data_IF_732214520210
#
_entry.id   IF_732214520210
#
_cell.length_a   1.000
_cell.length_b   1.000
_cell.length_c   1.000
_cell.angle_alpha   90.00
_cell.angle_beta   90.00
_cell.angle_gamma   90.00
#
_symmetry.space_group_name_H-M   'P 1'
#
loop_
_entity.id
_entity.type
_entity.pdbx_description
1 polymer ?
#
# COMPACT_ATOMS: atom_id res chain seq x y z
N UNK A 1 7.44 30.19 -20.08
CA UNK A 1 5.96 30.95 -19.03
C UNK A 1 5.23 29.56 -19.24
N UNK A 2 4.94 28.46 -20.52
CA UNK A 2 4.26 27.52 -20.54
C UNK A 2 4.70 26.65 -19.47
N UNK A 3 5.95 26.69 -19.84
CA UNK A 3 7.09 25.08 -19.17
C UNK A 3 6.73 25.32 -17.20
N UNK A 4 7.37 26.28 -16.71
CA UNK A 4 6.63 26.38 -15.37
C UNK A 4 5.26 26.39 -15.02
N UNK A 5 4.77 26.37 -16.37
CA UNK A 5 2.66 26.22 -15.93
C UNK A 5 2.86 24.60 -15.53
N UNK A 6 3.37 23.78 -17.01
CA UNK A 6 3.23 22.32 -16.74
C UNK A 6 3.73 21.74 -15.60
N UNK A 7 4.79 22.72 -14.89
CA UNK A 7 5.70 21.72 -13.69
C UNK A 7 5.01 22.36 -12.79
N UNK A 8 3.77 23.36 -12.31
CA UNK A 8 2.79 23.49 -11.56
C UNK A 8 2.14 22.78 -11.10
N UNK A 9 1.35 21.89 -12.54
CA UNK A 9 0.29 21.68 -13.00
C UNK A 9 0.37 20.10 -12.52
N UNK A 10 2.18 19.37 -12.76
CA UNK A 10 2.25 18.21 -12.32
C UNK A 10 2.80 17.77 -10.89
N UNK A 11 3.10 19.37 -10.50
CA UNK A 11 2.93 18.93 -8.89
C UNK A 11 1.70 18.98 -8.14
N UNK A 12 1.02 20.25 -8.53
CA UNK A 12 -0.31 19.95 -7.71
C UNK A 12 -1.27 18.61 -8.30
N UNK A 13 -0.70 18.01 -9.12
CA UNK A 13 -1.74 16.57 -9.27
C UNK A 13 -0.98 15.72 -8.39
N UNK A 14 0.19 15.46 -8.53
CA UNK A 14 1.23 14.46 -7.31
C UNK A 14 0.68 14.82 -6.09
N UNK A 15 0.55 16.40 -5.50
CA UNK A 15 0.19 16.43 -4.10
C UNK A 15 -0.90 15.96 -3.90
N UNK A 16 -2.05 16.11 -4.93
CA UNK A 16 -3.58 15.56 -4.98
C UNK A 16 -3.69 14.24 -4.81
N UNK A 17 -2.75 13.60 -5.60
CA UNK A 17 -2.64 11.82 -5.21
C UNK A 17 -1.91 11.36 -3.98
N UNK A 18 -1.02 12.20 -3.48
CA UNK A 18 -0.77 11.78 -2.19
C UNK A 18 -1.46 12.38 -0.71
N UNK A 19 -2.66 13.19 -1.19
CA UNK A 19 -3.41 13.95 -0.12
C UNK A 19 -4.51 12.53 -0.33
N UNK A 20 -4.53 12.28 -1.41
CA UNK A 20 -5.65 10.95 -1.77
C UNK A 20 -5.60 9.76 -0.80
N UNK A 21 -4.12 9.65 -1.19
CA UNK A 21 -3.39 8.22 -0.46
C UNK A 21 -3.67 8.47 1.09
N UNK A 22 -3.65 9.35 1.63
CA UNK A 22 -3.62 9.98 3.19
C UNK A 22 -4.49 9.40 3.75
N UNK A 23 -5.45 10.45 2.73
CA UNK A 23 -7.25 9.99 3.16
C UNK A 23 -7.27 8.63 3.04
N UNK A 24 -7.09 8.08 2.47
CA UNK A 24 -7.53 6.57 2.10
C UNK A 24 -7.44 5.86 2.90
N UNK A 25 -5.83 6.21 3.82
CA UNK A 25 -5.13 5.84 4.91
C UNK A 25 -6.50 6.14 6.37
N UNK A 26 -6.21 7.10 6.34
CA UNK A 26 -7.32 8.07 7.67
C UNK A 26 -8.46 6.74 7.53
N UNK A 27 -9.10 6.74 6.43
CA UNK A 27 -10.75 5.98 6.21
C UNK A 27 -10.52 4.81 7.07
N UNK A 28 -9.28 4.42 6.77
CA UNK A 28 -8.82 2.99 7.13
C UNK A 28 -8.34 2.59 8.61
N UNK A 29 -7.83 3.52 8.70
CA UNK A 29 -7.82 3.63 10.23
C UNK A 29 -7.98 3.04 11.51
N UNK A 30 -9.15 2.31 11.53
CA UNK A 30 -9.99 1.21 12.39
C UNK A 30 -10.01 0.56 11.51
N UNK A 31 -10.07 0.05 10.50
CA UNK A 31 -9.98 -1.06 9.75
C UNK A 31 -9.09 -2.36 9.95
N UNK A 32 -9.33 -3.41 10.49
CA UNK A 32 -8.62 -4.36 10.68
C UNK A 32 -7.79 -5.12 10.08
N UNK A 33 -6.49 -5.32 10.08
CA UNK A 33 -5.56 -6.02 8.83
C UNK A 33 -5.16 -5.12 7.68
N UNK A 34 -5.72 -3.72 7.93
CA UNK A 34 -5.51 -2.65 6.99
C UNK A 34 -4.24 -2.27 7.16
N UNK A 35 -3.04 -2.36 6.02
CA UNK A 35 -1.79 -1.98 5.67
C UNK A 35 -1.69 -0.75 4.91
N UNK A 36 -1.11 0.45 5.68
CA UNK A 36 -1.37 1.35 4.94
C UNK A 36 0.01 1.09 3.63
N UNK A 37 -0.61 2.81 2.78
CA UNK A 37 -0.04 2.72 0.95
C UNK A 37 0.31 3.81 1.53
N UNK A 38 1.77 3.78 0.68
CA UNK A 38 2.89 5.42 0.56
C UNK A 38 2.90 5.03 -0.32
N UNK A 39 3.04 6.76 -0.94
CA UNK A 39 2.94 7.73 -2.08
C UNK A 39 4.74 8.27 -2.24
N UNK A 40 5.63 7.36 -2.80
CA UNK A 40 6.63 8.40 -3.31
C UNK A 40 7.03 8.75 -4.84
N UNK A 41 7.43 9.89 -4.87
CA UNK A 41 7.32 10.59 -5.83
C UNK A 41 8.85 10.61 -7.02
N UNK A 42 8.81 10.31 -7.84
CA UNK A 42 9.89 10.64 -9.22
C UNK A 42 9.77 12.28 -9.62
N UNK A 43 10.95 12.06 -9.77
CA UNK A 43 11.20 13.56 -10.75
C UNK A 43 11.09 12.95 -12.01
N UNK A 44 10.66 14.04 -12.68
CA UNK A 44 11.01 13.78 -14.55
C UNK A 44 12.29 14.37 -14.89
N UNK A 45 12.23 13.78 -16.45
CA UNK A 45 13.60 13.87 -16.69
C UNK A 45 13.78 15.59 -16.92
N UNK A 46 15.47 15.59 -16.85
CA UNK A 46 15.99 16.85 -16.10
C UNK A 46 16.18 17.10 -17.76
N UNK A 47 15.83 18.26 -18.46
CA UNK A 47 15.96 18.87 -19.32
C UNK A 47 17.65 19.82 -19.14
N UNK A 48 18.48 19.34 -19.87
CA UNK A 48 20.36 19.86 -19.59
C UNK A 48 19.89 20.73 -20.88
N UNK A 49 19.55 22.00 -20.39
CA UNK A 49 19.95 23.26 -21.30
C UNK A 49 21.57 23.68 -21.93
N UNK A 50 21.54 22.93 -23.00
CA UNK A 50 22.92 22.80 -23.61
C UNK A 50 22.58 24.73 -24.33
N UNK A 51 23.07 25.61 -23.95
CA UNK A 51 23.26 26.14 -24.68
C UNK A 51 24.22 26.91 -25.44
N UNK A 52 24.21 26.17 -26.85
CA UNK A 52 24.89 26.51 -28.07
C UNK A 52 25.58 28.04 -28.27
N UNK A 53 26.55 28.97 -27.78
CA UNK A 53 26.34 30.16 -28.22
C UNK A 53 27.35 31.01 -27.12
N UNK A 54 27.02 30.42 -25.47
CA UNK A 54 27.32 31.50 -24.53
C UNK A 54 29.11 30.39 -24.29
N UNK A 55 30.05 31.86 -24.23
CA UNK A 55 31.09 30.84 -23.84
C UNK A 55 31.35 30.53 -22.26
N UNK A 56 31.41 29.02 -22.24
CA UNK A 56 30.67 28.43 -20.75
C UNK A 56 32.72 28.68 -20.08
N UNK A 57 33.14 29.50 -19.02
CA UNK A 57 34.18 29.14 -18.66
C UNK A 57 34.81 27.85 -18.32
N UNK A 58 35.56 27.35 -18.29
CA UNK A 58 36.08 25.92 -18.60
C UNK A 58 36.13 25.49 -16.76
N UNK A 59 36.10 26.43 -15.93
CA UNK A 59 35.27 26.60 -14.46
C UNK A 59 34.31 26.15 -14.27
N UNK A 60 33.47 26.35 -14.98
CA UNK A 60 31.74 26.06 -13.90
C UNK A 60 31.42 24.79 -14.86
N UNK A 61 31.65 23.90 -14.23
CA UNK A 61 30.70 22.55 -14.43
C UNK A 61 29.62 22.15 -13.89
N UNK A 62 29.03 23.50 -14.03
CA UNK A 62 27.49 23.73 -13.35
C UNK A 62 26.64 23.26 -14.49
N UNK A 63 26.05 22.30 -14.53
CA UNK A 63 25.24 22.05 -16.16
C UNK A 63 24.35 22.76 -15.36
N UNK A 64 23.59 23.60 -16.09
CA UNK A 64 22.44 24.47 -15.63
C UNK A 64 21.23 23.53 -16.19
N UNK A 65 20.48 22.75 -15.13
CA UNK A 65 19.67 21.50 -15.35
C UNK A 65 18.29 21.99 -14.92
N UNK A 66 17.14 22.03 -15.69
CA UNK A 66 15.84 22.49 -15.55
C UNK A 66 15.57 21.52 -15.28
N UNK A 67 14.34 20.94 -14.22
CA UNK A 67 13.58 20.11 -13.87
C UNK A 67 12.24 20.48 -14.61
N UNK A 68 12.04 19.28 -15.29
CA UNK A 68 10.65 19.03 -16.16
C UNK A 68 9.22 18.86 -15.41
N UNK A 69 9.33 19.00 -14.08
CA UNK A 69 8.05 18.28 -13.38
C UNK A 69 8.53 17.01 -11.89
N UNK A 70 7.28 16.91 -11.49
CA UNK A 70 7.36 15.67 -10.84
C UNK A 70 5.78 14.30 -11.00
N UNK A 71 6.45 13.57 -10.87
CA UNK A 71 4.93 12.66 -10.64
C UNK A 71 4.79 11.69 -9.66
N UNK A 72 3.79 10.61 -9.15
CA UNK A 72 3.95 9.62 -8.74
C UNK A 72 4.34 8.64 -9.11
N UNK A 73 5.66 8.46 -8.33
CA UNK A 73 6.66 6.84 -8.63
C UNK A 73 5.78 6.07 -8.69
N UNK A 74 5.55 5.72 -7.62
CA UNK A 74 5.15 3.96 -6.66
C UNK A 74 4.53 4.52 -5.71
N UNK A 75 2.98 3.46 -5.85
CA UNK A 75 2.70 3.42 -4.40
C UNK A 75 3.32 1.94 -3.32
N UNK A 76 3.41 1.72 -2.26
CA UNK A 76 4.01 1.01 -1.31
C UNK A 76 3.71 0.94 -0.35
N UNK A 77 2.96 -0.42 -0.23
CA UNK A 77 2.02 -0.83 1.15
C UNK A 77 3.35 -0.71 2.13
N UNK A 78 3.00 -0.77 3.24
CA UNK A 78 3.51 -0.88 4.20
C UNK A 78 3.24 -2.26 4.93
N UNK A 79 4.35 -3.40 4.69
CA UNK A 79 3.89 -4.36 5.48
C UNK A 79 4.41 -4.97 7.31
N UNK A 80 4.88 -3.80 7.71
CA UNK A 80 4.90 -3.90 9.16
C UNK A 80 3.91 -4.51 9.74
N UNK A 81 4.32 -5.44 11.08
CA UNK A 81 3.43 -6.23 11.88
C UNK A 81 2.97 -5.15 12.85
N UNK A 82 1.62 -5.32 12.85
CA UNK A 82 1.15 -4.05 13.81
C UNK A 82 1.23 -4.69 15.27
N UNK A 83 0.26 -3.83 16.10
CA UNK A 83 -0.04 -4.36 17.43
C UNK A 83 -1.36 -5.42 17.43
N UNK A 84 -1.27 -6.49 18.15
CA UNK A 84 -1.95 -7.64 18.54
C UNK A 84 -2.69 -6.85 19.76
N UNK A 85 -4.13 -6.93 19.40
CA UNK A 85 -4.84 -6.65 20.78
C UNK A 85 -5.12 -7.89 21.02
N UNK A 86 -5.77 -8.47 21.88
CA UNK A 86 -6.83 -9.50 22.85
C UNK A 86 -8.14 -9.12 22.57
N UNK A 87 -9.18 -9.72 21.86
CA UNK A 87 -10.33 -9.63 21.60
C UNK A 87 -11.25 -10.08 22.70
N UNK A 88 -10.81 -11.49 22.89
CA UNK A 88 -12.24 -12.51 23.77
C UNK A 88 -12.64 -13.33 23.12
N UNK A 89 -12.47 -12.97 21.49
CA UNK A 89 -13.51 -13.82 21.18
C UNK A 89 -12.81 -15.21 19.99
N UNK A 90 -13.22 -16.12 20.37
CA UNK A 90 -12.54 -17.17 20.02
C UNK A 90 -12.50 -17.66 18.29
N UNK A 91 -13.39 -16.42 17.81
CA UNK A 91 -13.66 -16.36 16.16
C UNK A 91 -12.55 -15.85 15.62
N UNK A 92 -11.55 -14.75 16.28
CA UNK A 92 -10.62 -13.44 16.13
C UNK A 92 -9.40 -14.32 16.16
N UNK A 93 -8.92 -14.00 14.68
CA UNK A 93 -7.83 -14.91 14.30
C UNK A 93 -6.72 -13.84 14.33
N UNK A 94 -5.24 -13.69 14.73
CA UNK A 94 -4.46 -13.12 14.24
C UNK A 94 -3.35 -13.70 14.13
N UNK A 95 -2.64 -13.20 12.12
CA UNK A 95 -1.51 -13.83 12.07
C UNK A 95 -0.07 -13.23 12.76
N UNK A 96 0.63 -13.33 13.59
CA UNK A 96 2.31 -13.06 14.18
C UNK A 96 3.11 -13.20 12.99
N UNK A 97 3.85 -12.45 12.28
CA UNK A 97 4.80 -12.29 11.16
C UNK A 97 4.07 -12.21 9.95
N UNK A 98 4.35 -12.74 9.26
CA UNK A 98 3.99 -12.59 7.42
C UNK A 98 3.28 -13.76 7.43
N UNK A 99 2.63 -13.46 6.55
CA UNK A 99 1.32 -14.13 6.08
C UNK A 99 -0.51 -13.34 5.57
N UNK A 100 -1.04 -14.10 4.85
CA UNK A 100 -2.19 -14.06 4.65
C UNK A 100 -3.23 -14.99 5.20
N UNK A 101 -4.35 -14.99 5.54
CA UNK A 101 -5.69 -16.53 5.60
C UNK A 101 -5.91 -15.88 3.58
N UNK A 102 -5.86 -17.49 3.84
CA UNK A 102 -6.79 -17.82 2.38
C UNK A 102 -8.29 -17.88 2.51
N UNK A 103 -9.39 -17.42 1.74
CA UNK A 103 -10.24 -17.66 1.74
C UNK A 103 -11.22 -18.02 0.64
N UNK A 104 -12.25 -18.54 0.77
CA UNK A 104 -12.68 -18.79 -0.63
C UNK A 104 -14.22 -18.51 -0.41
N UNK A 105 -14.19 -17.35 -1.86
CA UNK A 105 -15.21 -16.61 -2.28
C UNK A 105 -16.16 -17.69 -2.83
N UNK A 106 -17.86 -17.14 -2.45
CA UNK A 106 -18.94 -17.94 -3.08
C UNK A 106 -18.75 -18.58 -4.73
N UNK A 107 -17.75 -17.99 -5.52
CA UNK A 107 -17.40 -18.62 -6.80
C UNK A 107 -16.63 -19.04 -7.26
N UNK A 108 -16.09 -19.85 -5.99
CA UNK A 108 -14.56 -20.42 -5.71
C UNK A 108 -13.37 -20.28 -5.75
N UNK A 109 -13.46 -18.55 -6.19
CA UNK A 109 -11.78 -18.47 -6.38
C UNK A 109 -11.66 -17.90 -5.26
N UNK A 110 -9.93 -18.21 -4.97
CA UNK A 110 -9.46 -17.92 -3.69
C UNK A 110 -8.80 -16.53 -3.74
N UNK A 111 -9.48 -16.25 -2.21
CA UNK A 111 -8.80 -14.61 -1.65
C UNK A 111 -8.10 -14.34 -1.02
N UNK A 112 -6.89 -13.64 -0.53
CA UNK A 112 -6.22 -13.69 0.86
C UNK A 112 -6.36 -12.34 1.80
N UNK A 113 -6.82 -12.46 2.84
CA UNK A 113 -7.07 -11.52 3.44
C UNK A 113 -5.90 -11.55 4.53
N UNK A 114 -5.53 -9.99 5.59
CA UNK A 114 -4.86 -9.74 6.46
C UNK A 114 -6.33 -9.78 7.85
N UNK A 115 -7.41 -9.29 7.52
CA UNK A 115 -8.51 -9.12 8.59
C UNK A 115 -8.48 -10.59 9.00
N UNK A 116 -8.73 -10.50 10.36
CA UNK A 116 -8.89 -11.79 11.32
C UNK A 116 -10.18 -11.80 11.96
N UNK A 117 -11.01 -11.15 11.75
CA UNK A 117 -12.48 -10.93 12.27
C UNK A 117 -13.17 -11.78 11.36
N UNK A 118 -13.33 -13.36 12.34
CA UNK A 118 -14.24 -13.85 11.22
C UNK A 118 -15.64 -14.30 12.55
N UNK A 119 -16.62 -14.33 11.50
CA UNK A 119 -17.95 -14.85 12.06
C UNK A 119 -18.33 -16.27 11.68
N UNK A 120 -19.01 -16.81 12.74
CA UNK A 120 -19.29 -18.59 12.52
C UNK A 120 -20.79 -18.31 11.72
N UNK A 121 -21.00 -19.09 10.74
CA UNK A 121 -22.34 -19.06 10.03
C UNK A 121 -23.17 -20.05 10.58
N UNK A 122 -24.26 -20.19 10.48
CA UNK A 122 -25.55 -21.30 11.09
C UNK A 122 -25.18 -22.36 10.62
N UNK A 123 -24.45 -22.82 9.77
CA UNK A 123 -23.61 -24.14 9.79
C UNK A 123 -22.66 -24.67 10.22
N UNK A 124 -22.52 -23.77 10.89
CA UNK A 124 -20.37 -23.81 11.58
C UNK A 124 -19.58 -23.52 11.12
N UNK A 125 -19.36 -22.93 10.06
CA UNK A 125 -18.28 -22.58 9.19
C UNK A 125 -18.02 -21.26 9.47
N UNK A 126 -16.73 -21.22 9.61
CA UNK A 126 -15.66 -19.90 9.79
C UNK A 126 -16.17 -19.09 8.43
N UNK A 127 -16.25 -17.50 8.48
CA UNK A 127 -16.55 -16.33 7.20
C UNK A 127 -16.23 -15.35 7.49
N UNK A 128 -15.87 -14.61 7.11
CA UNK A 128 -15.54 -12.97 6.61
C UNK A 128 -17.02 -12.18 6.61
N UNK A 129 -16.79 -11.15 7.12
CA UNK A 129 -17.67 -10.40 7.23
C UNK A 129 -18.07 -10.25 5.45
N UNK A 130 -17.63 -10.50 4.77
CA UNK A 130 -18.40 -10.11 3.35
C UNK A 130 -18.87 -11.97 2.81
N UNK A 131 -18.88 -12.59 3.97
CA UNK A 131 -19.65 -14.57 4.03
C UNK A 131 -18.42 -15.40 3.06
N UNK A 132 -17.14 -15.15 2.70
CA UNK A 132 -15.80 -16.08 2.32
C UNK A 132 -15.62 -16.84 3.38
N UNK A 133 -16.04 -17.70 2.97
CA UNK A 133 -15.41 -19.08 3.76
C UNK A 133 -13.91 -19.16 4.01
N UNK A 134 -13.46 -19.31 5.54
CA UNK A 134 -11.90 -19.36 5.73
C UNK A 134 -11.38 -21.02 5.03
N UNK A 135 -10.54 -20.88 4.50
CA UNK A 135 -9.66 -22.09 4.09
C UNK A 135 -9.23 -22.81 5.30
N UNK A 136 -9.73 -23.78 5.81
CA UNK A 136 -8.74 -23.75 7.03
C UNK A 136 -8.28 -25.62 6.42
N UNK A 137 -6.93 -26.12 6.14
CA UNK A 137 -6.20 -27.06 6.11
C UNK A 137 -6.59 -27.64 7.14
N UNK A 138 -6.98 -28.87 7.05
CA UNK A 138 -7.10 -29.48 8.31
C UNK A 138 -5.53 -30.62 8.51
N UNK A 139 -4.99 -30.21 7.38
CA UNK A 139 -3.68 -30.66 7.49
C UNK A 139 -2.87 -29.93 8.59
N UNK A 140 -2.64 -28.97 8.55
CA UNK A 140 -1.91 -27.75 9.35
C UNK A 140 -2.56 -27.27 10.88
N UNK A 141 -3.68 -28.34 11.43
CA UNK A 141 -3.76 -28.39 12.35
C UNK A 141 -3.52 -29.27 13.61
N UNK A 142 -2.15 -30.10 13.10
CA UNK A 142 -1.78 -30.15 14.07
C UNK A 142 -0.71 -29.66 15.17
N UNK A 143 -1.34 -28.28 15.75
CA UNK A 143 -1.25 -27.16 17.13
C UNK A 143 -0.36 -28.63 17.24
N UNK A 144 1.12 -28.34 17.42
CA UNK A 144 1.53 -28.41 19.02
C UNK A 144 1.06 -28.13 20.14
N UNK A 145 -0.13 -28.92 20.85
CA UNK A 145 -0.54 -28.75 22.18
C UNK A 145 0.46 -30.14 22.82
N UNK A 146 1.59 -29.39 22.90
CA UNK A 146 2.81 -30.01 24.01
C UNK A 146 3.75 -29.16 24.46
N UNK A 147 3.37 -28.71 25.77
CA UNK A 147 3.60 -28.54 27.24
C UNK A 147 3.43 -26.31 27.30
#
# INVERSE_FOLDING_TARGET
>A
MLEIMWDSKSAMRAQQEKLDTISNNIANANTNGYKKLNTNFKDLVHETLDRKGYPVNAASKTVLQNGTGVRVGEWKRDNTQGSLTQTGLSTDLAIDGTGYFEVTQPDNTKAYTRSGNFLTDASGTIVDEMGNRLSIDRKSTRLNSSH
#
